data_IF_775022410173
#
_entry.id   IF_775022410173
#
_cell.length_a   1.000
_cell.length_b   1.000
_cell.length_c   1.000
_cell.angle_alpha   90.00
_cell.angle_beta   90.00
_cell.angle_gamma   90.00
#
_symmetry.space_group_name_H-M   'P 1'
#
loop_
_entity.id
_entity.type
_entity.pdbx_description
1 polymer ?
#
# COMPACT_ATOMS: atom_id res chain seq x y z
N UNK A 1 -6.81 5.62 -14.72
CA UNK A 1 -8.62 5.37 -14.04
C UNK A 1 -8.65 3.99 -14.37
N UNK A 2 -9.66 3.45 -12.96
CA UNK A 2 -10.27 2.08 -13.52
C UNK A 2 -12.03 2.38 -12.94
N UNK A 3 -12.44 1.67 -14.28
CA UNK A 3 -13.89 1.87 -13.93
C UNK A 3 -14.23 0.41 -13.41
N UNK A 4 -15.16 -0.02 -12.48
CA UNK A 4 -16.06 -1.49 -12.40
C UNK A 4 -17.58 -1.61 -11.37
N UNK A 5 -18.11 -2.50 -12.02
CA UNK A 5 -19.46 -2.48 -11.83
C UNK A 5 -19.67 -2.58 -10.34
N UNK A 6 -18.97 -2.68 -9.61
CA UNK A 6 -19.21 -2.86 -8.41
C UNK A 6 -20.23 -4.31 -7.91
N UNK A 7 -20.89 -4.10 -7.35
CA UNK A 7 -22.26 -5.10 -6.75
C UNK A 7 -23.60 -4.71 -8.00
N UNK A 8 -23.61 -3.52 -8.65
CA UNK A 8 -24.69 -3.74 -9.28
C UNK A 8 -24.02 -4.71 -10.50
N UNK A 9 -25.24 -5.65 -10.69
CA UNK A 9 -25.83 -6.54 -11.12
C UNK A 9 -27.32 -6.01 -11.91
N UNK A 10 -26.90 -5.31 -13.07
CA UNK A 10 -28.65 -4.37 -13.26
C UNK A 10 -29.84 -5.58 -13.10
N UNK A 11 -31.29 -4.46 -13.03
CA UNK A 11 -32.34 -5.21 -13.27
C UNK A 11 -32.51 -5.74 -14.30
N UNK A 12 -32.46 -5.59 -15.29
CA UNK A 12 -32.72 -5.84 -16.77
C UNK A 12 -31.79 -7.15 -17.35
N UNK A 13 -32.67 -7.99 -18.43
CA UNK A 13 -32.08 -8.82 -19.18
C UNK A 13 -30.89 -8.94 -20.62
N UNK A 14 -30.16 -7.43 -20.38
CA UNK A 14 -29.09 -6.87 -20.94
C UNK A 14 -28.45 -6.46 -20.47
N UNK A 15 -27.43 -7.33 -20.06
CA UNK A 15 -25.98 -6.63 -19.34
C UNK A 15 -25.13 -6.10 -20.01
N UNK A 16 -25.44 -6.17 -21.25
CA UNK A 16 -24.17 -4.91 -22.08
C UNK A 16 -24.83 -3.80 -22.00
N UNK A 17 -26.12 -3.29 -22.37
CA UNK A 17 -26.53 -2.03 -21.95
C UNK A 17 -26.66 -1.40 -20.28
N UNK A 18 -26.25 -2.33 -19.71
CA UNK A 18 -26.18 -1.96 -18.08
C UNK A 18 -24.74 -1.41 -18.11
N UNK A 19 -23.87 -2.43 -18.93
CA UNK A 19 -22.27 -1.96 -18.63
C UNK A 19 -22.26 -0.40 -19.68
N UNK A 20 -22.86 -0.35 -20.88
CA UNK A 20 -22.64 0.81 -21.40
C UNK A 20 -23.14 2.34 -21.04
N UNK A 21 -24.45 1.75 -19.92
CA UNK A 21 -24.74 2.85 -19.32
C UNK A 21 -24.19 3.81 -18.20
N UNK A 22 -23.35 2.60 -17.19
CA UNK A 22 -22.42 2.53 -16.35
C UNK A 22 -21.26 2.97 -16.63
N UNK A 23 -20.91 2.84 -17.84
CA UNK A 23 -19.59 3.53 -18.59
C UNK A 23 -19.87 4.87 -19.27
N UNK A 24 -20.95 5.13 -19.50
CA UNK A 24 -21.61 6.23 -19.97
C UNK A 24 -21.73 7.43 -18.59
N UNK A 25 -21.87 6.67 -17.73
CA UNK A 25 -21.53 7.46 -16.38
C UNK A 25 -20.06 7.95 -15.49
N UNK A 26 -20.00 6.77 -16.22
CA UNK A 26 -18.42 6.52 -15.21
C UNK A 26 -17.72 7.70 -16.72
N UNK A 27 -17.87 7.95 -17.30
CA UNK A 27 -17.10 8.91 -18.84
C UNK A 27 -17.63 10.35 -18.04
N UNK A 28 -19.31 10.46 -17.79
CA UNK A 28 -19.36 11.75 -17.61
C UNK A 28 -18.52 12.34 -16.34
N UNK A 29 -18.37 11.58 -14.98
CA UNK A 29 -18.08 11.22 -13.62
C UNK A 29 -16.50 11.67 -13.91
N UNK A 30 -15.99 10.92 -14.58
CA UNK A 30 -14.25 11.04 -14.90
C UNK A 30 -13.62 12.81 -15.31
N UNK A 31 -15.00 13.21 -16.46
CA UNK A 31 -14.75 14.41 -16.88
C UNK A 31 -14.95 15.60 -16.17
N UNK A 32 -15.64 15.60 -14.91
CA UNK A 32 -15.97 16.19 -14.13
C UNK A 32 -15.31 16.06 -12.90
N UNK A 33 -14.52 14.92 -12.51
CA UNK A 33 -13.23 15.05 -11.43
C UNK A 33 -12.14 15.28 -12.22
N UNK A 34 -11.78 15.27 -13.72
CA UNK A 34 -10.52 15.52 -14.03
C UNK A 34 -10.83 17.67 -13.72
N UNK A 35 -11.70 18.48 -14.13
CA UNK A 35 -12.14 19.86 -13.72
C UNK A 35 -12.03 19.81 -12.50
N UNK A 36 -12.43 19.15 -11.75
CA UNK A 36 -12.65 19.60 -10.19
C UNK A 36 -11.45 19.38 -9.38
N UNK A 37 -10.52 18.34 -9.57
CA UNK A 37 -8.91 18.14 -9.43
C UNK A 37 -8.06 18.94 -9.99
N UNK A 38 -8.42 19.51 -11.30
CA UNK A 38 -7.24 20.12 -12.09
C UNK A 38 -6.07 18.63 -13.10
N UNK A 39 -6.69 17.95 -13.03
CA UNK A 39 -6.08 16.51 -13.31
C UNK A 39 -5.41 16.84 -15.01
N UNK A 40 -4.04 16.97 -15.36
CA UNK A 40 -3.87 16.87 -16.29
C UNK A 40 -2.34 16.05 -16.28
N UNK A 41 -2.05 16.17 -18.14
CA UNK A 41 -1.04 15.07 -18.85
C UNK A 41 -1.73 13.76 -19.39
N UNK A 42 -1.25 13.10 -19.66
CA UNK A 42 -1.34 11.94 -20.34
C UNK A 42 -2.55 10.96 -19.12
N UNK A 43 -3.64 10.84 -19.64
CA UNK A 43 -4.77 10.02 -18.83
C UNK A 43 -5.33 9.05 -20.09
N UNK A 44 -5.37 7.66 -18.58
CA UNK A 44 -5.42 6.21 -19.47
C UNK A 44 -6.92 6.17 -18.59
N UNK A 45 -8.02 5.80 -19.52
CA UNK A 45 -9.31 5.19 -18.99
C UNK A 45 -9.32 3.94 -18.93
N UNK A 46 -9.76 2.94 -18.14
CA UNK A 46 -10.07 1.27 -18.02
C UNK A 46 -11.40 1.28 -17.80
N UNK A 47 -12.03 1.27 -18.96
CA UNK A 47 -14.07 0.83 -18.66
C UNK A 47 -14.16 -0.40 -18.83
N UNK A 48 -15.21 -0.72 -18.56
CA UNK A 48 -15.75 -2.09 -18.57
C UNK A 48 -15.74 -2.73 -20.02
N UNK A 49 -15.01 -3.99 -19.63
CA UNK A 49 -15.48 -4.25 -21.00
C UNK A 49 -16.55 -4.11 -22.23
N UNK A 50 -16.82 -4.08 -23.31
CA UNK A 50 -17.93 -3.94 -24.20
C UNK A 50 -17.47 -4.63 -25.52
N UNK A 51 -18.00 -5.64 -26.01
CA UNK A 51 -18.22 -6.52 -27.17
C UNK A 51 -18.30 -5.48 -28.29
N UNK A 52 -19.55 -4.34 -28.20
CA UNK A 52 -19.96 -3.73 -29.46
C UNK A 52 -19.57 -2.96 -29.66
N UNK A 53 -19.30 -2.71 -31.13
CA UNK A 53 -18.31 -1.26 -31.23
C UNK A 53 -19.34 0.18 -31.33
N UNK A 54 -20.67 -0.18 -31.40
CA UNK A 54 -21.59 0.62 -31.56
C UNK A 54 -21.41 1.41 -30.04
N UNK A 55 -21.27 0.65 -28.87
CA UNK A 55 -21.08 1.26 -27.23
C UNK A 55 -19.90 1.24 -27.14
N UNK A 56 -18.92 1.12 -27.51
CA UNK A 56 -17.52 2.13 -27.71
C UNK A 56 -17.57 3.43 -28.12
N UNK A 57 -18.47 3.41 -29.36
CA UNK A 57 -18.44 4.72 -29.60
C UNK A 57 -19.00 5.81 -28.92
N UNK A 58 -20.22 4.78 -28.17
CA UNK A 58 -21.42 5.85 -27.68
C UNK A 58 -20.83 6.05 -26.24
N UNK A 59 -19.81 5.41 -25.73
CA UNK A 59 -19.18 5.80 -24.48
C UNK A 59 -17.90 6.85 -24.87
N UNK A 60 -17.18 6.79 -25.96
CA UNK A 60 -15.77 7.84 -26.06
C UNK A 60 -17.02 9.14 -26.67
N UNK A 61 -18.14 8.95 -27.03
CA UNK A 61 -18.80 10.39 -27.80
C UNK A 61 -19.02 10.94 -26.37
N UNK A 62 -19.72 10.31 -25.42
CA UNK A 62 -20.33 10.65 -24.16
C UNK A 62 -18.92 11.59 -23.73
N UNK A 63 -17.68 11.15 -23.06
CA UNK A 63 -16.39 11.52 -22.95
C UNK A 63 -16.41 12.46 -23.87
N UNK A 64 -16.20 12.79 -24.89
CA UNK A 64 -15.84 13.77 -25.73
C UNK A 64 -16.74 14.98 -25.69
N UNK A 65 -18.30 14.81 -25.97
CA UNK A 65 -18.83 15.75 -25.15
C UNK A 65 -18.84 16.58 -23.62
N UNK A 66 -18.43 15.48 -22.95
CA UNK A 66 -18.30 16.01 -21.51
C UNK A 66 -17.09 17.07 -21.29
N UNK A 67 -16.35 16.48 -22.07
CA UNK A 67 -14.98 17.17 -22.55
C UNK A 67 -14.37 18.34 -22.87
N UNK A 68 -15.42 18.69 -23.66
CA UNK A 68 -15.68 19.41 -24.70
C UNK A 68 -16.12 20.78 -23.76
N UNK A 69 -16.94 20.70 -22.95
CA UNK A 69 -17.25 21.71 -21.40
C UNK A 69 -15.85 22.02 -20.28
N UNK A 70 -15.29 21.58 -20.78
CA UNK A 70 -13.97 22.25 -20.48
C UNK A 70 -13.19 23.42 -20.74
N UNK A 71 -12.96 24.36 -20.42
CA UNK A 71 -11.96 25.23 -20.60
C UNK A 71 -10.43 25.31 -20.93
N UNK A 72 -10.26 23.81 -20.55
CA UNK A 72 -8.58 23.34 -20.83
C UNK A 72 -8.94 22.42 -21.51
N UNK A 73 -7.79 22.83 -23.13
CA UNK A 73 -7.83 21.89 -24.22
C UNK A 73 -7.47 20.84 -23.59
N UNK A 74 -8.57 19.72 -24.25
CA UNK A 74 -8.54 17.94 -24.52
C UNK A 74 -8.25 17.80 -25.18
N UNK A 75 -7.40 16.74 -25.39
CA UNK A 75 -7.76 15.35 -26.74
C UNK A 75 -8.19 13.93 -26.52
N UNK A 76 -9.25 13.34 -26.65
CA UNK A 76 -9.60 12.13 -26.43
C UNK A 76 -9.25 11.01 -27.78
N UNK A 77 -8.05 10.41 -27.52
CA UNK A 77 -7.91 9.73 -28.88
C UNK A 77 -8.06 8.97 -29.40
N UNK A 78 -8.78 7.98 -28.47
CA UNK A 78 -10.13 6.78 -28.78
C UNK A 78 -9.45 5.50 -27.85
N UNK A 79 -10.05 4.68 -28.03
CA UNK A 79 -9.61 2.97 -28.15
C UNK A 79 -8.67 2.20 -28.14
N UNK A 80 -7.49 1.93 -27.65
CA UNK A 80 -6.52 0.68 -27.89
C UNK A 80 -6.95 -0.31 -28.33
N UNK A 81 -5.83 -1.43 -28.09
CA UNK A 81 -6.37 -2.43 -28.94
C UNK A 81 -6.57 -3.11 -27.33
N UNK A 82 -6.32 -2.75 -26.29
CA UNK A 82 -5.79 -3.32 -25.35
C UNK A 82 -7.46 -2.71 -24.44
N UNK A 83 -8.33 -2.45 -24.92
CA UNK A 83 -9.44 -1.65 -24.55
C UNK A 83 -9.60 -0.33 -23.92
N UNK A 84 -8.40 -0.14 -23.89
CA UNK A 84 -7.93 1.73 -22.55
C UNK A 84 -8.54 2.48 -23.40
N UNK A 85 -9.36 3.89 -23.42
CA UNK A 85 -9.27 4.71 -23.93
C UNK A 85 -8.14 5.44 -23.05
N UNK A 86 -7.84 6.48 -24.64
CA UNK A 86 -6.13 7.48 -23.98
C UNK A 86 -6.79 8.76 -24.39
N UNK A 87 -6.47 9.79 -23.55
CA UNK A 87 -6.77 11.28 -23.69
C UNK A 87 -5.43 11.89 -23.13
N UNK A 88 -5.68 12.83 -23.72
CA UNK A 88 -4.51 13.99 -22.89
C UNK A 88 -5.49 15.24 -22.24
N UNK A 89 -4.85 15.57 -21.46
CA UNK A 89 -5.57 17.18 -21.33
C UNK A 89 -4.24 18.36 -20.68
N UNK A 90 -4.15 19.09 -21.27
CA UNK A 90 -3.15 20.41 -20.96
C UNK A 90 -2.89 20.72 -19.89
N UNK A 91 -1.97 20.53 -19.33
CA UNK A 91 -1.51 21.44 -17.66
C UNK A 91 -1.64 22.48 -17.70
N UNK A 92 -2.22 23.50 -17.14
CA UNK A 92 -2.26 24.69 -17.03
C UNK A 92 -2.13 25.32 -15.89
N UNK A 93 -2.27 24.01 -14.24
CA UNK A 93 -2.22 24.55 -12.93
C UNK A 93 -1.35 23.39 -12.07
N UNK A 94 -1.31 23.28 -11.18
CA UNK A 94 -0.71 22.02 -10.35
C UNK A 94 -1.68 21.34 -9.40
N UNK A 95 -2.05 20.33 -10.03
CA UNK A 95 -3.22 19.60 -9.29
C UNK A 95 -3.59 19.51 -7.91
N UNK A 96 -4.81 19.89 -7.40
CA UNK A 96 -5.04 20.19 -6.39
C UNK A 96 -4.60 19.35 -4.91
N UNK A 97 -4.45 17.99 -5.30
CA UNK A 97 -3.66 17.44 -4.64
C UNK A 97 -2.18 17.86 -4.37
N UNK A 98 -1.23 18.19 -5.08
CA UNK A 98 -0.24 18.84 -4.62
C UNK A 98 -0.15 19.86 -3.62
N UNK A 99 -1.15 21.11 -3.88
CA UNK A 99 -1.56 22.13 -2.95
C UNK A 99 -1.72 21.80 -1.50
N UNK A 100 -2.65 20.64 -1.48
CA UNK A 100 -3.11 19.87 -0.32
C UNK A 100 -2.64 18.37 0.63
N UNK A 101 -1.72 18.21 -0.42
CA UNK A 101 -1.36 16.83 0.27
C UNK A 101 0.09 17.04 0.41
N UNK A 102 0.36 16.14 1.03
CA UNK A 102 2.50 15.80 1.30
C UNK A 102 2.54 14.55 1.17
N UNK A 103 3.46 14.09 1.48
CA UNK A 103 3.93 12.14 1.21
C UNK A 103 3.45 11.79 2.36
N UNK A 104 3.16 11.00 2.39
CA UNK A 104 2.76 10.30 3.66
C UNK A 104 4.13 9.61 4.55
N UNK A 105 3.97 10.40 6.10
CA UNK A 105 5.20 10.04 6.88
C UNK A 105 5.58 8.75 6.95
N UNK A 106 4.61 7.93 6.86
CA UNK A 106 4.87 6.81 7.64
C UNK A 106 5.80 5.83 6.57
N UNK A 107 4.96 5.95 5.14
CA UNK A 107 5.50 4.82 4.07
C UNK A 107 6.33 5.96 3.31
N UNK A 108 6.81 7.43 3.38
CA UNK A 108 7.77 8.59 2.69
C UNK A 108 6.76 8.08 0.98
N UNK A 109 5.22 8.04 1.13
CA UNK A 109 4.14 7.86 -0.20
C UNK A 109 4.61 6.88 -0.66
N UNK A 110 5.00 5.42 -0.26
CA UNK A 110 4.73 4.47 -1.30
C UNK A 110 3.36 3.64 -1.19
N UNK A 111 2.45 4.10 -0.34
CA UNK A 111 1.57 3.44 0.18
C UNK A 111 1.42 2.30 0.61
N UNK A 112 3.11 1.37 0.81
CA UNK A 112 3.24 0.42 1.17
C UNK A 112 4.36 0.34 2.73
N UNK A 113 4.47 -0.40 3.23
CA UNK A 113 5.58 -0.79 4.37
C UNK A 113 5.78 -2.22 4.46
N UNK A 114 6.74 -2.75 4.89
CA UNK A 114 7.90 -4.29 5.20
C UNK A 114 5.67 -4.78 5.84
N UNK A 115 5.52 -6.15 5.79
CA UNK A 115 5.07 -7.39 6.94
C UNK A 115 5.77 -7.34 7.55
N UNK A 116 5.05 -7.56 8.65
CA UNK A 116 5.34 -7.75 10.00
C UNK A 116 6.43 -9.02 10.16
N UNK A 117 6.30 -9.83 9.01
CA UNK A 117 6.97 -11.79 9.24
C UNK A 117 8.40 -11.21 8.12
N UNK A 118 7.98 -9.91 7.53
CA UNK A 118 9.69 -9.58 6.75
C UNK A 118 10.60 -9.12 7.87
N UNK A 119 9.76 -8.12 8.69
CA UNK A 119 10.40 -7.32 9.48
C UNK A 119 10.75 -8.51 10.55
N UNK A 120 10.48 -9.42 11.46
CA UNK A 120 11.10 -10.61 11.93
C UNK A 120 12.15 -11.41 11.50
N UNK A 121 12.06 -11.09 10.49
CA UNK A 121 13.03 -12.18 9.70
C UNK A 121 14.53 -11.25 9.35
N UNK A 122 14.26 -9.67 9.62
CA UNK A 122 15.46 -9.12 9.46
C UNK A 122 16.23 -8.86 10.86
N UNK A 123 15.47 -8.54 11.86
CA UNK A 123 15.40 -8.84 13.24
C UNK A 123 16.39 -9.84 13.59
N UNK A 124 16.12 -10.98 13.41
CA UNK A 124 16.69 -12.40 13.11
C UNK A 124 17.80 -12.14 12.73
N UNK A 125 18.27 -12.22 10.90
CA UNK A 125 19.25 -11.98 10.61
C UNK A 125 20.07 -10.54 11.43
N UNK A 126 20.20 -9.76 11.79
CA UNK A 126 20.73 -8.71 12.67
C UNK A 126 21.31 -9.09 14.01
N UNK A 127 20.25 -10.06 14.75
CA UNK A 127 21.15 -10.70 15.35
C UNK A 127 21.70 -12.06 15.68
N UNK A 128 21.56 -12.77 14.51
CA UNK A 128 22.39 -13.61 13.64
C UNK A 128 23.84 -13.08 13.99
N UNK A 129 23.81 -11.99 13.41
CA UNK A 129 25.20 -10.85 12.79
C UNK A 129 25.78 -10.52 13.94
N UNK A 130 24.97 -10.28 14.90
CA UNK A 130 25.01 -9.97 16.46
C UNK A 130 26.07 -10.86 17.06
N UNK A 131 25.31 -12.18 17.55
CA UNK A 131 25.89 -13.18 17.79
C UNK A 131 26.85 -13.68 17.62
N UNK A 132 27.03 -13.82 16.14
CA UNK A 132 28.31 -14.48 15.79
C UNK A 132 29.80 -13.13 15.89
N UNK A 133 29.31 -11.82 16.07
CA UNK A 133 30.32 -11.12 16.30
C UNK A 133 30.83 -10.40 17.91
N UNK A 134 29.87 -11.04 19.00
CA UNK A 134 29.81 -10.76 20.63
C UNK A 134 30.16 -12.36 21.13
N UNK A 135 30.81 -12.12 21.82
CA UNK A 135 30.74 -12.85 23.10
C UNK A 135 29.30 -12.76 24.05
N UNK A 136 28.89 -11.67 23.91
CA UNK A 136 27.21 -11.95 24.65
C UNK A 136 26.14 -12.71 25.01
N UNK A 137 26.01 -12.88 26.21
CA UNK A 137 25.12 -14.15 26.50
C UNK A 137 23.49 -13.43 26.14
N UNK A 138 23.34 -12.47 26.33
CA UNK A 138 21.76 -11.72 26.40
C UNK A 138 21.71 -10.57 25.14
N UNK A 139 20.86 -10.84 24.26
CA UNK A 139 20.07 -9.56 23.75
C UNK A 139 19.12 -9.08 23.90
N UNK A 140 18.79 -7.30 23.52
CA UNK A 140 17.61 -6.74 23.54
C UNK A 140 17.16 -6.64 22.04
N UNK A 141 16.11 -6.83 21.92
CA UNK A 141 15.49 -6.79 20.33
C UNK A 141 14.11 -5.38 20.86
N UNK A 142 14.30 -4.65 20.13
CA UNK A 142 13.11 -3.28 20.53
C UNK A 142 12.67 -3.33 18.73
N UNK A 143 11.71 -3.18 19.14
CA UNK A 143 10.19 -3.35 17.95
C UNK A 143 9.64 -2.81 18.57
N UNK A 144 8.32 -2.27 16.97
CA UNK A 144 7.53 -1.93 17.54
C UNK A 144 5.90 -3.11 17.88
N UNK A 145 5.20 -2.49 18.46
CA UNK A 145 4.08 -3.56 19.12
C UNK A 145 3.61 -4.69 18.11
N UNK A 146 3.26 -4.64 16.84
CA UNK A 146 3.05 -5.26 16.18
C UNK A 146 3.90 -6.98 16.03
N UNK A 147 5.21 -6.02 15.90
CA UNK A 147 6.26 -7.16 15.27
C UNK A 147 6.55 -7.82 17.26
N UNK A 148 6.47 -7.49 17.99
CA UNK A 148 6.53 -7.78 19.64
C UNK A 148 5.84 -8.81 19.54
N UNK A 149 4.51 -8.79 19.39
CA UNK A 149 3.31 -9.93 19.47
C UNK A 149 3.36 -10.77 18.70
N UNK A 150 3.84 -10.82 17.00
CA UNK A 150 4.13 -11.52 16.33
C UNK A 150 5.42 -12.82 16.81
N UNK A 151 6.41 -12.00 16.71
CA UNK A 151 7.54 -12.51 17.77
C UNK A 151 7.01 -13.50 18.67
N UNK A 152 6.10 -13.18 19.95
CA UNK A 152 5.67 -13.64 21.13
C UNK A 152 4.83 -14.94 20.73
N UNK A 153 4.08 -14.78 19.71
CA UNK A 153 2.76 -15.87 19.31
C UNK A 153 3.83 -17.02 18.89
N UNK A 154 4.97 -16.83 18.29
CA UNK A 154 5.94 -17.76 17.53
C UNK A 154 7.24 -18.20 18.55
N UNK A 155 7.14 -18.03 19.85
CA UNK A 155 8.16 -17.78 20.88
C UNK A 155 8.30 -19.49 21.41
N UNK A 156 7.96 -20.40 20.33
CA UNK A 156 8.25 -21.72 20.87
C UNK A 156 9.85 -22.28 20.35
N UNK A 157 10.90 -22.82 21.40
CA UNK A 157 11.98 -23.10 21.29
C UNK A 157 12.29 -23.92 20.18
N UNK A 158 11.66 -24.70 19.50
CA UNK A 158 11.27 -25.74 19.09
C UNK A 158 11.60 -24.86 17.62
N UNK A 159 10.43 -23.98 17.29
CA UNK A 159 9.99 -23.48 16.11
C UNK A 159 11.05 -22.54 15.99
N UNK A 160 11.93 -22.06 16.15
CA UNK A 160 13.16 -21.21 16.04
C UNK A 160 13.08 -19.91 14.94
N UNK A 161 11.96 -19.16 15.27
CA UNK A 161 11.89 -17.84 14.86
C UNK A 161 13.20 -17.37 14.86
N UNK A 162 13.52 -16.90 16.26
CA UNK A 162 14.75 -16.39 16.76
C UNK A 162 15.88 -17.30 17.45
N UNK A 163 17.05 -17.01 17.00
CA UNK A 163 18.08 -18.13 17.58
C UNK A 163 17.99 -17.53 18.94
N UNK A 164 18.52 -18.48 20.49
CA UNK A 164 18.82 -18.28 21.30
C UNK A 164 20.03 -18.38 21.06
N UNK A 165 20.89 -17.58 21.92
CA UNK A 165 22.41 -18.13 22.23
C UNK A 165 22.66 -19.02 23.38
N UNK A 166 23.79 -19.79 23.55
CA UNK A 166 23.98 -21.35 24.07
C UNK A 166 23.93 -20.04 25.84
N UNK A 167 23.29 -20.66 26.76
CA UNK A 167 23.65 -20.38 28.25
C UNK A 167 22.95 -18.98 28.40
N UNK A 168 22.30 -18.75 27.53
CA UNK A 168 22.01 -16.96 27.47
C UNK A 168 20.18 -16.86 27.30
N UNK A 169 19.99 -15.62 26.80
CA UNK A 169 18.77 -15.19 26.50
C UNK A 169 18.28 -13.98 25.30
N UNK A 170 17.41 -14.10 25.12
CA UNK A 170 16.88 -12.92 23.71
C UNK A 170 15.78 -12.12 24.86
N UNK A 171 15.77 -11.22 24.66
CA UNK A 171 14.86 -10.24 25.33
C UNK A 171 14.01 -9.04 24.39
N UNK A 172 12.46 -9.00 24.32
CA UNK A 172 11.88 -8.17 23.46
C UNK A 172 11.05 -7.38 24.09
N UNK A 173 11.13 -5.94 23.95
CA UNK A 173 10.33 -5.19 24.41
C UNK A 173 9.88 -4.60 23.22
N UNK A 174 8.64 -4.07 23.42
CA UNK A 174 7.73 -3.46 22.53
C UNK A 174 7.94 -1.94 22.21
N UNK A 175 8.34 -1.19 21.37
CA UNK A 175 8.41 0.39 21.60
C UNK A 175 7.30 1.13 20.54
N UNK A 176 6.99 2.50 20.88
CA UNK A 176 6.28 3.08 19.45
C UNK A 176 7.11 3.47 18.63
N UNK A 177 7.61 2.66 17.92
CA UNK A 177 8.82 3.30 16.99
C UNK A 177 7.50 2.70 15.48
N UNK A 178 8.56 3.11 14.27
CA UNK A 178 8.16 2.79 13.11
C UNK A 178 7.98 1.30 12.92
N UNK A 179 6.82 0.87 12.19
CA UNK A 179 6.89 -1.02 11.87
C UNK A 179 7.81 -1.71 11.63
N UNK A 180 8.89 -0.61 10.31
CA UNK A 180 9.99 -1.51 9.40
C UNK A 180 11.09 -0.70 10.67
N UNK A 181 11.18 -0.31 11.81
CA UNK A 181 12.08 0.20 12.55
C UNK A 181 12.64 -1.02 13.75
N UNK A 182 13.68 -1.28 13.84
CA UNK A 182 14.02 -1.85 15.19
C UNK A 182 15.66 -1.71 15.41
N UNK A 183 15.89 -2.25 16.50
CA UNK A 183 16.78 -2.14 17.77
C UNK A 183 17.63 -3.84 17.75
N UNK A 184 18.44 -3.86 17.57
CA UNK A 184 19.29 -5.30 18.61
C UNK A 184 20.76 -5.18 19.15
N UNK A 185 20.98 -5.15 20.22
CA UNK A 185 21.60 -4.90 20.96
C UNK A 185 22.21 -5.63 21.73
N UNK A 186 23.27 -5.82 22.40
CA UNK A 186 23.94 -7.02 23.49
C UNK A 186 23.79 -6.47 24.50
N UNK A 187 23.43 -7.33 25.25
CA UNK A 187 23.39 -6.87 27.25
C UNK A 187 23.98 -7.80 27.49
N UNK A 188 24.82 -6.94 29.11
CA UNK A 188 24.79 -7.24 30.15
C UNK A 188 23.68 -7.97 30.85
N UNK A 189 24.24 -8.85 31.95
CA UNK A 189 23.69 -9.34 32.67
C UNK A 189 22.79 -8.38 33.64
N UNK A 190 23.18 -7.81 34.34
CA UNK A 190 22.42 -6.66 34.95
C UNK A 190 21.55 -5.39 34.21
N UNK A 191 21.91 -5.18 32.85
CA UNK A 191 20.87 -4.60 31.47
C UNK A 191 20.15 -5.83 31.92
N UNK A 192 20.44 -6.94 31.59
CA UNK A 192 19.20 -7.83 30.86
C UNK A 192 18.04 -7.65 32.48
N UNK A 193 18.28 -7.75 33.11
CA UNK A 193 17.13 -8.14 34.48
C UNK A 193 16.62 -6.52 34.70
N UNK A 194 17.26 -5.53 34.45
CA UNK A 194 16.35 -4.41 34.36
C UNK A 194 15.78 -4.09 33.19
N UNK A 195 15.99 -4.65 31.64
CA UNK A 195 14.97 -4.57 30.77
C UNK A 195 13.95 -5.62 31.25
N UNK A 196 14.11 -6.69 31.88
CA UNK A 196 13.02 -7.63 32.51
C UNK A 196 12.04 -7.11 33.00
N UNK A 197 12.91 -5.97 34.27
CA UNK A 197 11.84 -5.64 35.74
C UNK A 197 10.76 -4.47 34.53
N UNK A 198 11.34 -3.97 33.49
CA UNK A 198 10.46 -3.16 32.97
C UNK A 198 9.42 -3.21 32.10
N UNK A 199 9.50 -4.66 31.79
CA UNK A 199 8.10 -5.12 31.15
C UNK A 199 8.59 -6.04 29.37
N UNK A 200 10.37 -6.19 29.46
CA UNK A 200 10.71 -6.90 28.33
C UNK A 200 10.05 -8.47 28.54
N UNK A 201 10.05 -8.91 27.35
CA UNK A 201 9.27 -10.73 27.57
C UNK A 201 10.54 -11.24 27.21
N UNK A 202 11.00 -12.34 28.02
CA UNK A 202 11.95 -13.31 27.73
C UNK A 202 11.49 -14.30 26.46
N UNK A 203 11.81 -14.32 25.03
CA UNK A 203 12.05 -15.41 24.74
C UNK A 203 11.77 -16.60 24.22
N UNK A 204 11.22 -17.97 24.92
CA UNK A 204 11.26 -18.64 24.80
C UNK A 204 11.15 -19.16 26.37
N UNK A 205 10.40 -18.30 26.76
CA UNK A 205 9.44 -18.59 28.13
C UNK A 205 7.73 -19.04 28.08
#
# INVERSE_FOLDING_TARGET
IDVNTGKYVGSTDNLQETITETNCEAAREIARQLRLRDISGIIVVDFIDMDEIADKERVLSTLREEMAKDRTKSHVLGITQLGLVEMTRKKTRQCISHTLQSSCPYCGGTGKVLSVETVVLKVRKQLMRLMAKNEAKNFLIRVNEAVAASIAENSDPHSGILPVPKGGAVYVEAADIHIEKYEVSPLTETQAEEHYRRGAVRYGE
#
